data_IF_638992660044
#
_entry.id   IF_638992660044
#
_cell.length_a   1.000
_cell.length_b   1.000
_cell.length_c   1.000
_cell.angle_alpha   90.00
_cell.angle_beta   90.00
_cell.angle_gamma   90.00
#
_symmetry.space_group_name_H-M   'P 1'
#
loop_
_entity.id
_entity.type
_entity.pdbx_description
1 polymer ?
#
# COMPACT_ATOMS: atom_id res chain seq x y z
N UNK A 1 -7.38 20.70 1.07
CA UNK A 1 -6.32 19.14 1.26
C UNK A 1 -7.37 18.25 0.98
N UNK A 2 -7.36 17.45 0.21
CA UNK A 2 -8.14 16.87 -0.80
C UNK A 2 -9.25 15.62 -0.64
N UNK A 3 -10.43 16.25 -0.81
CA UNK A 3 -11.60 15.05 -0.38
C UNK A 3 -11.75 13.93 -1.50
N UNK A 4 -10.52 13.58 -2.15
CA UNK A 4 -10.09 12.79 -3.29
C UNK A 4 -9.39 11.32 -2.17
N UNK A 5 -8.75 12.33 -1.28
CA UNK A 5 -7.71 11.13 -0.48
C UNK A 5 -8.95 10.18 0.35
N UNK A 6 -10.44 10.75 0.63
CA UNK A 6 -11.38 9.72 1.44
C UNK A 6 -11.79 8.60 0.69
N UNK A 7 -11.68 8.38 -0.75
CA UNK A 7 -12.33 7.13 -1.32
C UNK A 7 -11.14 6.41 -1.57
N UNK A 8 -9.87 6.34 -1.44
CA UNK A 8 -8.50 5.39 -1.30
C UNK A 8 -8.98 4.66 0.05
N UNK A 9 -8.85 3.36 -0.43
CA UNK A 9 -9.02 2.12 0.13
C UNK A 9 -7.55 2.02 1.06
N UNK A 10 -7.67 1.65 2.12
CA UNK A 10 -6.09 1.19 2.94
C UNK A 10 -5.49 0.01 2.70
N UNK A 11 -4.39 -0.75 2.22
CA UNK A 11 -4.70 -2.11 2.46
C UNK A 11 -4.28 -2.31 4.00
N UNK A 12 -4.93 -3.52 3.72
CA UNK A 12 -5.18 -4.17 5.26
C UNK A 12 -6.32 -3.78 6.87
N UNK A 13 -6.84 -2.47 6.06
CA UNK A 13 -8.42 -1.73 6.48
C UNK A 13 -9.25 -3.18 6.54
N UNK A 14 -9.94 -3.51 7.11
CA UNK A 14 -11.41 -4.16 7.66
C UNK A 14 -12.34 -3.61 6.86
N UNK A 15 -12.69 -4.42 6.14
CA UNK A 15 -14.07 -4.08 4.88
C UNK A 15 -15.27 -3.83 5.64
N UNK A 16 -15.32 -4.29 7.27
CA UNK A 16 -16.41 -4.07 7.97
C UNK A 16 -16.07 -2.02 9.20
N UNK A 17 -15.06 -2.04 8.59
CA UNK A 17 -13.96 -0.61 9.63
C UNK A 17 -15.28 0.32 9.39
N UNK A 18 -15.66 1.25 9.99
CA UNK A 18 -16.97 1.95 9.63
C UNK A 18 -16.12 3.64 9.05
N UNK A 19 -14.66 3.69 9.40
CA UNK A 19 -13.69 4.50 8.89
C UNK A 19 -12.47 4.01 8.34
N UNK A 20 -12.27 3.33 7.18
CA UNK A 20 -11.35 2.51 6.16
C UNK A 20 -10.51 3.92 5.28
N UNK A 21 -10.67 4.54 5.58
CA UNK A 21 -10.09 6.02 5.01
C UNK A 21 -8.81 6.48 5.61
N UNK A 22 -7.61 7.14 4.88
CA UNK A 22 -6.87 7.65 5.48
C UNK A 22 -7.34 8.67 6.80
N UNK A 23 -6.49 8.25 7.83
CA UNK A 23 -6.93 9.10 9.05
C UNK A 23 -5.71 10.06 9.28
N UNK A 24 -5.90 11.74 9.97
CA UNK A 24 -5.05 12.31 10.04
C UNK A 24 -4.32 12.05 10.89
N UNK A 25 -3.04 12.40 10.68
CA UNK A 25 -1.71 12.11 11.68
C UNK A 25 -0.78 10.54 10.53
N UNK A 26 -1.36 10.20 9.79
CA UNK A 26 -0.93 8.65 9.29
C UNK A 26 0.10 9.37 8.19
N UNK A 27 0.79 8.36 7.41
CA UNK A 27 1.33 8.13 6.79
C UNK A 27 1.14 7.40 5.55
N UNK A 28 0.60 7.54 4.25
CA UNK A 28 0.08 6.46 3.26
C UNK A 28 1.34 6.89 1.80
N UNK A 29 1.65 5.38 1.64
CA UNK A 29 2.16 5.33 0.13
C UNK A 29 1.46 4.86 -0.74
N UNK A 30 0.90 5.03 -1.63
CA UNK A 30 0.19 4.90 -2.49
C UNK A 30 1.32 3.72 -3.82
N UNK A 31 0.06 2.63 -3.67
CA UNK A 31 1.04 1.12 -4.79
C UNK A 31 0.36 1.38 -5.89
N UNK A 32 1.27 1.72 -6.51
CA UNK A 32 1.17 1.97 -8.50
C UNK A 32 2.11 0.81 -8.73
N UNK A 33 0.72 0.02 -9.69
CA UNK A 33 1.23 -1.26 -11.33
C UNK A 33 1.10 -2.20 -9.72
N UNK A 34 1.15 -3.33 -10.66
CA UNK A 34 0.86 -4.64 -9.78
C UNK A 34 -0.86 -4.75 -9.76
N UNK A 35 -0.71 -5.98 -8.60
CA UNK A 35 -2.13 -6.57 -8.12
C UNK A 35 -2.99 -5.78 -7.34
N UNK A 36 -2.41 -4.75 -6.48
CA UNK A 36 -2.46 -3.98 -5.26
C UNK A 36 -2.73 -2.36 -5.96
N UNK A 37 -2.54 -2.30 -6.96
CA UNK A 37 -2.94 -0.73 -7.69
C UNK A 37 -3.90 -0.14 -7.19
N UNK A 38 -3.58 1.12 -6.84
CA UNK A 38 -4.29 2.54 -6.37
C UNK A 38 -4.56 2.12 -4.62
N UNK A 39 -4.03 1.33 -4.27
CA UNK A 39 -4.64 0.94 -2.43
C UNK A 39 -3.28 1.92 -1.84
N UNK A 40 -3.54 2.14 -0.77
CA UNK A 40 -2.82 2.74 0.32
C UNK A 40 -2.79 2.04 1.36
N UNK A 41 -0.70 1.86 0.92
CA UNK A 41 0.02 1.50 2.34
C UNK A 41 0.00 2.28 3.63
N UNK A 42 -0.31 1.69 4.96
CA UNK A 42 -0.34 2.57 5.80
C UNK A 42 1.67 2.32 6.47
N UNK A 43 2.20 3.70 6.51
CA UNK A 43 3.68 3.21 7.09
C UNK A 43 3.77 4.18 8.12
N UNK A 44 2.49 4.27 8.78
CA UNK A 44 2.90 5.38 10.10
C UNK A 44 3.60 4.43 10.73
N UNK A 45 4.88 5.12 11.38
CA UNK A 45 5.79 4.03 12.57
C UNK A 45 6.82 3.38 12.03
N UNK A 46 6.34 3.38 10.31
CA UNK A 46 7.70 2.65 9.71
C UNK A 46 8.98 3.25 9.49
N UNK A 47 10.46 3.15 9.78
CA UNK A 47 11.56 3.36 10.22
C UNK A 47 11.65 3.90 8.90
N UNK A 48 12.73 4.55 8.64
CA UNK A 48 13.48 5.25 7.35
C UNK A 48 14.29 4.22 6.11
N UNK A 49 14.75 2.89 7.15
CA UNK A 49 14.88 2.09 6.44
C UNK A 49 14.00 1.12 6.22
N UNK A 50 13.22 0.54 6.55
CA UNK A 50 11.75 0.35 5.59
C UNK A 50 11.12 1.11 5.02
N UNK A 51 11.25 2.25 4.88
CA UNK A 51 10.82 2.96 3.71
C UNK A 51 11.35 3.17 2.35
N UNK A 52 12.96 2.99 2.88
CA UNK A 52 14.11 2.86 1.49
C UNK A 52 13.59 1.26 0.88
N UNK A 53 13.44 0.23 1.89
CA UNK A 53 13.53 -1.23 1.51
C UNK A 53 12.20 -1.22 0.69
N UNK A 54 11.05 -0.92 1.07
CA UNK A 54 10.12 -1.60 0.76
C UNK A 54 9.24 -2.56 1.73
N UNK A 55 8.16 -2.91 0.90
CA UNK A 55 7.11 -3.50 1.52
C UNK A 55 6.82 -5.00 0.59
N UNK A 56 6.95 -6.52 1.07
CA UNK A 56 6.29 -7.36 0.36
C UNK A 56 4.71 -7.71 0.89
N UNK A 57 3.83 -7.15 0.70
CA UNK A 57 2.61 -7.74 0.63
C UNK A 57 1.90 -8.37 0.57
N UNK A 58 1.09 -9.21 1.36
CA UNK A 58 0.19 -10.25 1.16
C UNK A 58 -0.79 -10.08 0.02
N UNK A 59 -0.75 -10.80 -1.10
CA UNK A 59 -2.28 -10.49 -1.76
C UNK A 59 -3.32 -11.40 -1.26
N UNK A 60 -4.25 -11.75 -0.18
CA UNK A 60 -5.15 -12.56 0.28
C UNK A 60 -5.49 -12.51 -0.93
N UNK A 61 -6.44 -12.24 -2.28
CA UNK A 61 -7.55 -12.11 -3.30
C UNK A 61 -7.17 -12.07 -4.43
N UNK A 62 -6.21 -12.17 -5.08
CA UNK A 62 -5.83 -12.43 -6.41
C UNK A 62 -6.63 -13.82 -7.09
N UNK A 63 -6.80 -13.85 -8.15
CA UNK A 63 -7.44 -14.48 -8.93
C UNK A 63 -6.31 -15.82 -9.44
N UNK A 64 -5.61 -15.85 -8.97
CA UNK A 64 -4.61 -17.19 -9.11
C UNK A 64 -4.08 -17.87 -7.91
N UNK A 65 -5.19 -17.74 -6.70
CA UNK A 65 -5.27 -18.88 -5.43
C UNK A 65 -3.98 -18.17 -4.58
N UNK A 66 -3.96 -18.90 -3.34
CA UNK A 66 -3.81 -18.94 -2.15
C UNK A 66 -1.92 -18.26 -2.04
N UNK A 67 -1.18 -17.31 -1.74
CA UNK A 67 -0.04 -17.38 -1.13
C UNK A 67 1.24 -16.04 -2.09
N UNK A 68 0.63 -15.57 -2.94
CA UNK A 68 1.32 -14.75 -3.44
C UNK A 68 1.57 -13.59 -2.45
N UNK A 69 2.87 -12.94 -2.75
CA UNK A 69 3.42 -11.59 -1.92
C UNK A 69 3.22 -10.58 -3.26
N UNK A 70 3.09 -9.40 -3.15
CA UNK A 70 3.28 -8.25 -4.49
C UNK A 70 4.58 -7.82 -3.74
N UNK A 71 6.07 -7.30 -4.00
CA UNK A 71 7.11 -6.68 -3.56
C UNK A 71 6.18 -4.99 -4.01
N UNK A 72 6.52 -3.99 -3.42
CA UNK A 72 7.09 -2.48 -3.49
C UNK A 72 8.08 -1.75 -3.05
N UNK A 73 8.57 -1.12 -3.69
CA UNK A 73 9.14 -0.21 -3.22
C UNK A 73 9.20 1.64 -3.53
N UNK A 74 10.18 2.09 -3.08
CA UNK A 74 10.00 3.39 -3.17
C UNK A 74 9.86 4.05 -4.47
N UNK A 75 9.34 5.09 -5.60
CA UNK A 75 9.93 5.40 -6.73
C UNK A 75 10.93 6.61 -6.85
N UNK A 76 11.74 6.10 -7.74
CA UNK A 76 12.48 7.55 -7.98
C UNK A 76 12.13 8.96 -7.88
N UNK A 77 12.25 10.05 -7.27
CA UNK A 77 11.40 11.43 -7.20
C UNK A 77 9.93 11.31 -6.82
N UNK A 78 9.38 10.47 -6.40
CA UNK A 78 8.08 10.26 -5.28
C UNK A 78 7.95 9.64 -4.48
N UNK A 79 8.52 9.38 -3.19
CA UNK A 79 8.32 8.72 -2.24
C UNK A 79 7.56 7.95 -1.37
N UNK A 80 6.39 9.13 -1.90
CA UNK A 80 5.04 8.57 -1.39
C UNK A 80 4.14 7.63 -2.61
N UNK A 81 5.12 6.98 -3.29
CA UNK A 81 4.35 6.45 -4.66
C UNK A 81 5.39 5.00 -4.59
N UNK A 82 4.87 3.82 -3.93
CA UNK A 82 5.55 2.53 -4.32
C UNK A 82 4.81 2.09 -5.67
N UNK A 83 5.92 1.64 -6.58
CA UNK A 83 6.34 1.08 -7.86
C UNK A 83 6.23 -0.56 -7.34
N UNK A 84 5.52 -1.63 -7.81
CA UNK A 84 5.31 -2.62 -7.90
C UNK A 84 6.66 -3.13 -8.70
N UNK A 85 7.70 -4.06 -7.82
CA UNK A 85 9.08 -4.53 -8.34
C UNK A 85 8.90 -6.01 -8.68
N UNK A 86 7.89 -6.74 -8.58
CA UNK A 86 7.63 -8.08 -8.61
C UNK A 86 6.57 -8.83 -8.07
N UNK A 87 6.35 -10.07 -8.02
CA UNK A 87 5.98 -11.33 -7.45
C UNK A 87 6.72 -12.02 -6.52
N UNK A 88 6.78 -12.16 -5.21
CA UNK A 88 7.65 -13.07 -4.80
C UNK A 88 6.39 -14.43 -4.13
N UNK A 89 7.21 -15.63 -4.09
CA UNK A 89 7.01 -16.87 -3.93
C UNK A 89 7.17 -17.28 -2.32
#
# INVERSE_FOLDING_TARGET
>A
MDELMRQRRVYGADHDDPDPGPRPGHVYRELVGGPLDGLLLDVTGWTHRALREGAALNTEIGRFGPGGRAEYGPRDGDPDRWDWRGDTL
#
